data_IF_551803381852
#
_entry.id   IF_551803381852
#
_cell.length_a   1.000
_cell.length_b   1.000
_cell.length_c   1.000
_cell.angle_alpha   90.00
_cell.angle_beta   90.00
_cell.angle_gamma   90.00
#
_symmetry.space_group_name_H-M   'P 1'
#
loop_
_entity.id
_entity.type
_entity.pdbx_description
1 polymer ?
#
# COMPACT_ATOMS: atom_id res chain seq x y z
N UNK A 1 3.31 3.48 -0.42
CA UNK A 1 4.33 2.87 0.37
C UNK A 1 4.02 2.18 1.75
N UNK A 2 4.32 3.39 2.55
CA UNK A 2 3.44 2.88 4.14
C UNK A 2 2.36 1.86 4.60
N UNK A 3 1.77 1.75 3.54
CA UNK A 3 0.35 1.10 4.25
C UNK A 3 0.47 0.24 3.73
N UNK A 4 1.39 -0.03 1.95
CA UNK A 4 1.37 -1.63 1.81
C UNK A 4 2.53 -2.29 3.03
N UNK A 5 3.08 -1.47 3.65
CA UNK A 5 4.42 -1.79 4.84
C UNK A 5 3.63 -2.63 6.17
N UNK A 6 2.54 -1.71 6.46
CA UNK A 6 1.67 -1.66 7.77
C UNK A 6 0.89 -3.13 7.35
N UNK A 7 0.01 -2.68 6.41
CA UNK A 7 -0.86 -3.66 5.86
C UNK A 7 -0.19 -5.08 6.09
N UNK A 8 1.10 -5.51 5.02
CA UNK A 8 1.54 -6.71 5.25
C UNK A 8 2.14 -6.93 5.60
N UNK A 9 3.02 -5.96 7.00
CA UNK A 9 3.94 -6.45 8.16
C UNK A 9 5.08 -6.96 6.98
N UNK A 10 5.70 -6.20 6.19
CA UNK A 10 6.72 -6.69 5.80
C UNK A 10 8.40 -6.04 6.26
N UNK A 11 9.02 -7.06 6.47
CA UNK A 11 10.21 -6.96 7.73
C UNK A 11 11.46 -7.99 7.14
N UNK A 12 12.59 -7.42 6.82
CA UNK A 12 12.91 -5.86 6.97
C UNK A 12 12.19 -5.11 5.88
N UNK A 13 12.33 -3.64 5.59
CA UNK A 13 11.97 -3.05 4.24
C UNK A 13 13.32 -2.49 3.53
N UNK A 14 13.42 -3.13 2.57
CA UNK A 14 14.84 -2.89 1.60
C UNK A 14 14.98 -1.45 0.51
N UNK A 15 15.73 -0.87 0.01
CA UNK A 15 16.04 -0.57 -0.92
C UNK A 15 15.13 -0.97 -2.38
N UNK A 16 15.03 -2.14 -2.44
CA UNK A 16 13.74 -2.26 -3.37
C UNK A 16 12.71 -2.49 -3.72
N UNK A 17 12.27 -1.88 -2.38
CA UNK A 17 10.87 -1.65 -1.84
C UNK A 17 10.67 0.08 -2.39
N UNK A 18 11.67 0.98 -2.21
CA UNK A 18 11.50 2.52 -2.93
C UNK A 18 11.72 1.96 -4.08
N UNK A 19 12.30 1.27 -4.79
CA UNK A 19 12.61 1.30 -6.56
C UNK A 19 11.33 0.98 -7.09
N UNK A 20 10.83 -0.40 -6.41
CA UNK A 20 9.46 -0.66 -6.59
C UNK A 20 8.23 0.45 -6.98
N UNK A 21 7.94 1.39 -5.50
CA UNK A 21 7.69 2.24 -5.14
C UNK A 21 7.57 3.62 -6.62
N UNK A 22 8.58 3.42 -6.92
CA UNK A 22 9.19 4.56 -7.79
C UNK A 22 8.69 4.16 -9.56
N UNK A 23 8.57 2.78 -9.61
CA UNK A 23 8.28 2.43 -11.00
C UNK A 23 6.99 2.39 -11.03
N UNK A 24 6.11 1.63 -9.87
CA UNK A 24 4.56 2.35 -9.30
C UNK A 24 4.49 3.43 -9.87
N UNK A 25 4.84 4.39 -9.19
CA UNK A 25 4.24 5.79 -9.31
C UNK A 25 4.70 6.44 -10.51
N UNK A 26 5.64 5.99 -11.67
CA UNK A 26 5.64 6.35 -12.79
C UNK A 26 4.66 5.85 -13.85
N UNK A 27 4.04 4.74 -13.65
CA UNK A 27 3.00 3.33 -14.16
C UNK A 27 1.67 4.51 -14.66
N UNK A 28 1.75 5.18 -13.34
CA UNK A 28 0.33 5.95 -12.71
C UNK A 28 0.31 7.62 -13.41
N UNK A 29 1.28 7.71 -14.18
CA UNK A 29 1.04 9.12 -14.85
C UNK A 29 0.97 8.69 -16.20
N UNK A 30 -0.43 9.55 -16.36
CA UNK A 30 -1.22 8.95 -17.75
C UNK A 30 -0.76 9.96 -18.64
N UNK A 31 -0.47 9.25 -19.69
CA UNK A 31 0.85 10.09 -21.07
C UNK A 31 -0.02 11.62 -21.46
N UNK A 32 -1.34 11.83 -21.26
CA UNK A 32 -1.70 13.55 -21.54
C UNK A 32 -1.12 14.19 -20.55
N UNK A 33 -0.50 13.85 -19.40
CA UNK A 33 0.05 14.68 -18.20
C UNK A 33 1.44 14.92 -18.91
N UNK A 34 2.06 14.09 -19.05
CA UNK A 34 3.76 14.42 -19.52
C UNK A 34 3.67 14.82 -20.87
N UNK A 35 2.12 14.98 -22.12
CA UNK A 35 2.42 15.90 -22.83
C UNK A 35 2.51 17.06 -22.68
N UNK A 36 1.86 17.13 -21.27
CA UNK A 36 1.51 18.57 -20.80
C UNK A 36 3.32 19.50 -19.93
N UNK A 37 4.16 17.96 -19.94
CA UNK A 37 5.16 18.83 -18.94
C UNK A 37 5.17 18.34 -17.44
N UNK A 38 4.41 17.73 -17.05
CA UNK A 38 4.02 17.28 -15.69
C UNK A 38 4.41 15.85 -15.65
N UNK A 39 5.31 15.54 -14.61
CA UNK A 39 6.34 14.62 -14.49
C UNK A 39 5.50 13.99 -13.25
N UNK A 40 4.87 13.97 -12.62
CA UNK A 40 3.75 13.24 -11.70
C UNK A 40 2.33 13.40 -11.52
N UNK A 41 1.76 12.85 -11.01
CA UNK A 41 0.10 12.30 -11.47
C UNK A 41 -0.31 13.73 -10.78
N UNK A 42 -1.92 14.16 -10.82
CA UNK A 42 -2.21 14.65 -10.46
C UNK A 42 -3.08 15.07 -9.19
N UNK A 43 -2.66 15.98 -8.20
CA UNK A 43 -2.83 16.17 -6.94
C UNK A 43 -4.32 15.12 -6.67
N UNK A 44 -5.70 14.93 -7.39
CA UNK A 44 -6.95 14.65 -7.48
C UNK A 44 -6.71 12.82 -7.32
N UNK A 45 -5.62 12.36 -7.96
CA UNK A 45 -5.30 10.97 -7.84
C UNK A 45 -4.18 10.73 -6.93
N UNK A 46 -3.54 11.24 -5.92
CA UNK A 46 -2.84 11.07 -4.92
C UNK A 46 -3.11 9.90 -4.09
N UNK A 47 -4.67 9.66 -3.88
CA UNK A 47 -5.12 8.43 -2.65
C UNK A 47 -5.04 7.25 -3.81
N UNK A 48 -5.80 6.95 -4.98
CA UNK A 48 -5.81 6.07 -5.87
C UNK A 48 -3.98 5.53 -6.11
N UNK A 49 -3.21 6.64 -7.08
CA UNK A 49 -1.43 6.55 -7.04
C UNK A 49 -1.39 5.84 -5.41
N UNK A 50 -1.17 6.16 -4.68
CA UNK A 50 -1.26 5.86 -2.75
C UNK A 50 -1.38 4.14 -2.59
N UNK A 51 -2.45 3.83 -3.24
CA UNK A 51 -3.28 2.47 -3.05
C UNK A 51 -2.11 1.67 -4.10
N UNK A 52 -2.06 2.36 -5.79
CA UNK A 52 -1.66 1.32 -6.80
C UNK A 52 -0.26 0.88 -6.09
N UNK A 53 0.65 2.10 -5.62
CA UNK A 53 2.27 1.88 -5.11
C UNK A 53 2.01 0.64 -3.95
N UNK A 54 1.12 1.02 -3.00
CA UNK A 54 0.92 0.01 -2.15
C UNK A 54 1.21 -1.34 -2.16
N UNK A 55 -0.26 -1.50 -3.25
CA UNK A 55 -0.31 -3.09 -3.71
C UNK A 55 0.97 -3.34 -4.44
N UNK A 56 1.71 -2.65 -5.32
CA UNK A 56 3.09 -3.35 -5.96
C UNK A 56 3.70 -4.24 -5.09
N UNK A 57 4.42 -3.02 -3.78
CA UNK A 57 5.50 -2.46 -2.77
C UNK A 57 4.81 -4.02 -2.23
N UNK A 58 3.51 -4.72 -1.74
CA UNK A 58 2.88 -5.28 -0.88
C UNK A 58 3.29 -6.81 -1.74
N UNK A 59 2.63 -6.53 -3.04
CA UNK A 59 2.78 -8.23 -4.04
C UNK A 59 4.42 -8.28 -3.97
N UNK A 60 5.20 -7.61 -4.30
CA UNK A 60 6.91 -7.77 -4.25
C UNK A 60 7.54 -7.90 -2.52
N UNK A 61 7.03 -7.74 -1.66
CA UNK A 61 7.20 -8.51 -0.97
C UNK A 61 6.86 -9.50 -0.29
N UNK A 62 5.98 -10.21 -0.14
CA UNK A 62 5.24 -11.20 -0.36
C UNK A 62 6.04 -12.09 -1.33
N UNK A 63 6.10 -12.35 -2.63
CA UNK A 63 6.96 -13.18 -3.29
C UNK A 63 8.14 -12.96 -3.02
N UNK A 64 8.93 -11.85 -2.48
CA UNK A 64 10.08 -12.40 -1.93
C UNK A 64 10.17 -13.08 -0.40
N UNK A 65 9.17 -13.15 0.51
CA UNK A 65 8.65 -13.86 1.65
C UNK A 65 9.17 -13.10 3.04
N UNK A 66 8.87 -11.60 2.58
CA UNK A 66 9.36 -11.04 3.40
C UNK A 66 8.09 -10.20 4.27
N UNK A 67 6.81 -10.37 3.91
CA UNK A 67 5.78 -10.60 4.51
C UNK A 67 6.07 -11.52 5.86
N UNK A 68 5.39 -10.88 7.11
CA UNK A 68 5.44 -11.40 8.33
C UNK A 68 4.43 -12.33 8.17
N UNK A 69 2.87 -11.69 8.10
CA UNK A 69 2.00 -12.36 7.70
C UNK A 69 1.77 -14.13 7.18
N UNK A 70 3.11 -13.72 6.56
CA UNK A 70 3.13 -15.47 5.66
C UNK A 70 3.86 -16.17 6.47
N UNK A 71 4.35 -15.82 7.56
CA UNK A 71 5.26 -17.06 7.95
C UNK A 71 4.45 -17.43 9.34
N UNK A 72 3.03 -17.43 9.22
CA UNK A 72 2.05 -18.20 9.97
C UNK A 72 1.77 -19.32 9.24
N UNK A 73 2.14 -20.02 9.55
CA UNK A 73 1.90 -21.18 8.69
C UNK A 73 0.66 -22.17 8.97
N UNK A 74 -0.48 -21.56 9.52
CA UNK A 74 -1.70 -21.47 10.03
C UNK A 74 -2.78 -21.55 8.93
N UNK A 75 -4.00 -22.02 9.05
CA UNK A 75 -5.07 -21.45 8.58
C UNK A 75 -5.74 -20.06 7.92
N UNK A 76 -4.34 -19.04 8.25
CA UNK A 76 -4.77 -17.81 8.14
C UNK A 76 -3.29 -16.85 7.79
N UNK A 77 -2.65 -17.77 6.67
CA UNK A 77 -1.72 -16.89 6.28
C UNK A 77 -2.01 -15.99 5.24
N UNK A 78 -1.11 -14.89 5.25
CA UNK A 78 -1.74 -14.06 4.06
C UNK A 78 -1.40 -14.86 2.38
N UNK A 79 -2.24 -14.30 1.62
CA UNK A 79 -2.21 -14.95 0.50
C UNK A 79 -1.74 -13.50 -0.61
N UNK A 80 -1.45 -13.99 -1.74
CA UNK A 80 -1.44 -13.03 -2.87
C UNK A 80 -2.88 -12.35 -3.29
N UNK A 81 -3.97 -13.53 -2.95
CA UNK A 81 -5.29 -12.68 -3.92
C UNK A 81 -5.78 -12.08 -2.63
N UNK A 82 -5.35 -12.09 -1.49
CA UNK A 82 -6.07 -10.89 -0.04
C UNK A 82 -5.06 -10.20 -0.11
N UNK A 83 -3.83 -9.68 -0.85
CA UNK A 83 -3.37 -8.40 -0.37
C UNK A 83 -4.29 -7.45 -0.69
N UNK A 84 -4.72 -7.37 -1.59
CA UNK A 84 -5.53 -5.60 -2.62
C UNK A 84 -6.28 -5.58 -1.29
N UNK A 85 -7.18 -6.50 -1.12
CA UNK A 85 -8.21 -6.04 0.11
C UNK A 85 -7.74 -6.17 1.75
N UNK A 86 -6.82 -6.49 2.08
CA UNK A 86 -6.04 -5.61 3.21
C UNK A 86 -5.53 -4.34 3.37
N UNK A 87 -4.59 -3.89 1.91
CA UNK A 87 -4.24 -2.72 1.62
C UNK A 87 -5.86 -1.59 2.08
N UNK A 88 -6.33 -2.41 0.94
CA UNK A 88 -7.92 -1.57 0.80
C UNK A 88 -8.30 -1.09 2.57
N UNK A 89 -8.69 -2.28 3.24
CA UNK A 89 -9.11 -1.88 4.47
C UNK A 89 -8.38 -1.20 5.56
N UNK A 90 -7.01 -1.55 5.16
CA UNK A 90 -6.20 -0.61 5.71
C UNK A 90 -5.81 1.23 5.80
N UNK A 91 -6.58 1.03 4.41
CA UNK A 91 -6.35 2.63 3.64
C UNK A 91 -8.16 3.04 4.16
N UNK A 92 -8.55 2.52 4.28
CA UNK A 92 -10.15 2.73 5.26
C UNK A 92 -9.67 2.92 6.28
N UNK A 93 -9.13 3.28 7.23
CA UNK A 93 -9.65 3.65 8.66
C UNK A 93 -10.88 3.55 9.20
N UNK A 94 -11.35 3.15 10.42
CA UNK A 94 -12.78 2.98 10.51
C UNK A 94 -12.71 4.93 11.05
N UNK A 95 -13.68 5.19 11.49
CA UNK A 95 -14.18 6.60 11.58
C UNK A 95 -13.25 6.56 13.12
N UNK A 96 -12.86 7.51 13.92
CA UNK A 96 -12.41 7.52 15.32
C UNK A 96 -13.40 7.53 16.12
N UNK A 97 -12.96 6.21 17.42
CA UNK A 97 -13.98 6.07 18.52
C UNK A 97 -14.59 6.94 18.74
N UNK A 98 -16.16 7.08 19.01
CA UNK A 98 -16.91 8.31 19.53
C UNK A 98 -16.11 9.22 20.81
N UNK A 99 -15.81 10.32 21.45
CA UNK A 99 -15.01 10.45 22.15
C UNK A 99 -15.96 9.61 23.56
N UNK A 100 -15.43 8.90 24.24
CA UNK A 100 -15.99 8.65 25.37
C UNK A 100 -16.37 9.64 26.34
N UNK A 101 -17.93 9.99 26.23
CA UNK A 101 -18.38 11.01 27.29
C UNK A 101 -18.12 10.91 28.61
N UNK A 102 -17.13 12.35 29.13
CA UNK A 102 -16.52 12.50 30.05
C UNK A 102 -17.34 12.67 31.03
N UNK A 103 -17.84 12.04 31.55
CA UNK A 103 -19.15 12.38 32.79
C UNK A 103 -18.06 13.13 33.64
N UNK A 104 -18.84 14.70 34.29
CA UNK A 104 -17.90 14.95 35.11
C UNK A 104 -18.52 14.62 36.74
#
# INVERSE_FOLDING_TARGET
MVLGIVATKIHPVTESDFIVAAEALSENVPDEELCQGNLFPPWSKIRSVSYAIANHVAHNAFRQGRCWLNRCNGPGGLKEEDIDEIVLHTANYPDPLPARSMKP
#
